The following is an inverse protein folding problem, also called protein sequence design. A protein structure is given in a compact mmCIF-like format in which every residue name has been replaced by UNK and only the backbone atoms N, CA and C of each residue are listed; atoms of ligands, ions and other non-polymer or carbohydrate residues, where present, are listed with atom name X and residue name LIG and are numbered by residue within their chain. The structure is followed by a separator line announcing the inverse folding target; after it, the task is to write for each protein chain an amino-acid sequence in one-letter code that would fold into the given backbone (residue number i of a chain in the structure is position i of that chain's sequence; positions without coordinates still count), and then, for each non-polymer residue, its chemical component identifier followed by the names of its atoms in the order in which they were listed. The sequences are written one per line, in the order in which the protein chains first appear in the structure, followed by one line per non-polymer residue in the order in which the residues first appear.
data_IF_892580938197
#
_entry.id   IF_892580938197
#
_cell.length_a   1.000
_cell.length_b   1.000
_cell.length_c   1.000
_cell.angle_alpha   90.00
_cell.angle_beta   90.00
_cell.angle_gamma   90.00
#
_symmetry.space_group_name_H-M   'P 1'
#
loop_
_entity.id
_entity.type
_entity.pdbx_description
1 polymer ?
#
# COMPACT_ATOMS: atom_id res chain seq x y z
N UNK A 1 -16.43 -11.44 9.58
CA UNK A 1 -16.84 -12.19 10.52
C UNK A 1 -15.42 -13.21 10.96
N UNK A 2 -15.00 -13.20 11.95
CA UNK A 2 -14.21 -13.92 13.11
C UNK A 2 -14.07 -15.40 13.23
N UNK A 3 -12.74 -15.91 12.57
CA UNK A 3 -12.01 -17.30 13.30
C UNK A 3 -13.16 -17.73 14.20
N UNK A 4 -12.74 -16.90 15.17
CA UNK A 4 -13.32 -17.91 16.35
C UNK A 4 -15.27 -17.98 16.49
N UNK A 5 -15.59 -17.29 15.84
CA UNK A 5 -17.11 -17.54 15.26
C UNK A 5 -17.64 -18.40 14.36
N UNK A 6 -16.68 -18.61 13.08
CA UNK A 6 -16.71 -20.00 12.62
C UNK A 6 -16.33 -21.47 13.12
N UNK A 7 -15.45 -20.76 14.02
CA UNK A 7 -15.19 -22.51 15.12
C UNK A 7 -16.07 -22.68 15.96
N UNK A 8 -16.53 -21.88 16.04
CA UNK A 8 -17.74 -22.29 17.22
C UNK A 8 -18.64 -23.06 16.30
N UNK A 9 -19.64 -22.73 15.27
CA UNK A 9 -20.34 -23.36 14.24
C UNK A 9 -19.66 -24.56 13.94
N UNK A 10 -18.81 -24.40 13.45
CA UNK A 10 -18.03 -25.79 13.09
C UNK A 10 -17.77 -27.22 14.22
N UNK A 11 -17.73 -26.54 15.90
CA UNK A 11 -17.43 -27.66 16.71
C UNK A 11 -19.32 -27.63 17.36
N UNK A 12 -20.41 -27.32 16.70
CA UNK A 12 -21.31 -27.17 17.27
C UNK A 12 -22.46 -28.59 16.63
N UNK A 13 -22.35 -29.71 17.58
CA UNK A 13 -23.43 -30.87 16.79
C UNK A 13 -24.70 -30.97 16.10
N UNK A 14 -25.11 -29.49 17.10
CA UNK A 14 -27.31 -29.73 16.43
C UNK A 14 -26.90 -28.37 14.80
N UNK A 15 -25.57 -29.19 14.50
CA UNK A 15 -25.82 -27.52 13.03
C UNK A 15 -25.54 -28.94 12.18
N UNK A 16 -26.14 -28.59 10.87
CA UNK A 16 -26.11 -29.55 9.21
C UNK A 16 -24.83 -29.74 8.92
N UNK A 17 -24.27 -30.83 8.87
CA UNK A 17 -22.83 -31.00 8.26
C UNK A 17 -22.90 -29.96 7.16
N UNK A 18 -23.50 -30.03 6.08
CA UNK A 18 -23.03 -29.10 5.31
C UNK A 18 -22.77 -27.55 5.67
N UNK A 19 -23.64 -26.98 6.82
CA UNK A 19 -23.38 -25.87 7.63
C UNK A 19 -21.83 -26.24 8.18
N UNK A 20 -21.38 -27.04 8.87
CA UNK A 20 -19.98 -26.85 9.28
C UNK A 20 -19.04 -27.26 8.09
N UNK A 21 -19.12 -27.88 7.43
CA UNK A 21 -18.39 -27.95 6.34
C UNK A 21 -18.29 -26.55 5.54
N UNK A 22 -19.32 -25.93 5.53
CA UNK A 22 -19.32 -24.35 5.35
C UNK A 22 -18.26 -23.58 6.18
N UNK A 23 -18.48 -23.67 7.41
CA UNK A 23 -18.40 -23.07 8.33
C UNK A 23 -15.81 -23.34 8.46
N UNK A 24 -15.94 -24.86 8.22
CA UNK A 24 -14.68 -25.30 8.30
C UNK A 24 -13.79 -24.22 7.16
N UNK A 25 -14.56 -24.50 6.01
CA UNK A 25 -13.96 -23.28 4.59
C UNK A 25 -13.48 -22.04 4.98
N UNK A 26 -14.25 -21.40 5.80
CA UNK A 26 -14.18 -20.17 6.91
C UNK A 26 -13.51 -20.06 7.79
N UNK A 27 -13.10 -20.79 8.14
CA UNK A 27 -11.97 -21.16 9.22
C UNK A 27 -10.81 -21.18 8.37
N UNK A 28 -10.31 -22.27 7.35
CA UNK A 28 -9.29 -22.49 6.52
C UNK A 28 -8.86 -20.70 5.82
N UNK A 29 -10.02 -20.37 5.28
CA UNK A 29 -10.01 -18.82 4.66
C UNK A 29 -8.86 -17.70 5.43
N UNK A 30 -9.57 -17.69 6.69
CA UNK A 30 -9.09 -16.84 7.73
C UNK A 30 -7.38 -17.07 8.29
N UNK A 31 -7.31 -18.73 8.45
CA UNK A 31 -5.81 -19.16 8.93
C UNK A 31 -5.21 -19.89 8.36
N UNK A 32 -5.37 -20.47 7.07
CA UNK A 32 -4.53 -20.99 6.13
C UNK A 32 -3.04 -21.08 6.27
N UNK A 33 -2.66 -22.03 7.09
CA UNK A 33 -0.86 -22.21 7.45
C UNK A 33 -0.04 -22.11 6.08
N UNK A 34 -1.13 -23.23 5.26
CA UNK A 34 -0.06 -23.57 4.12
C UNK A 34 -0.72 -22.95 2.85
N UNK A 35 -1.69 -22.11 3.06
CA UNK A 35 -2.45 -21.55 2.12
C UNK A 35 -3.73 -22.44 1.85
N UNK A 36 -4.72 -22.07 1.09
CA UNK A 36 -5.64 -22.34 1.56
C UNK A 36 -5.90 -24.18 1.11
N UNK A 37 -5.68 -24.30 -0.08
CA UNK A 37 -5.88 -25.69 -0.50
C UNK A 37 -4.98 -26.98 0.50
N UNK A 38 -3.45 -26.13 0.32
CA UNK A 38 -2.37 -26.72 1.25
C UNK A 38 -3.12 -27.18 2.93
N UNK A 39 -3.87 -26.29 3.05
CA UNK A 39 -4.29 -26.35 4.43
C UNK A 39 -5.22 -27.19 4.59
N UNK A 40 -6.41 -27.46 3.51
CA UNK A 40 -7.56 -28.79 3.59
C UNK A 40 -6.76 -29.67 3.24
N UNK A 41 -5.46 -29.95 2.23
CA UNK A 41 -5.86 -31.24 1.85
C UNK A 41 -4.54 -31.74 3.70
N UNK A 42 -4.25 -31.10 4.19
CA UNK A 42 -3.24 -31.78 5.37
C UNK A 42 -4.38 -31.95 6.41
N UNK A 43 -5.16 -31.18 6.36
CA UNK A 43 -6.11 -31.48 7.31
C UNK A 43 -7.37 -32.76 6.88
N UNK A 44 -7.25 -32.97 5.44
CA UNK A 44 -7.96 -34.61 4.89
C UNK A 44 -6.85 -35.31 5.20
N UNK A 45 -5.58 -35.18 5.27
CA UNK A 45 -4.45 -36.51 5.47
C UNK A 45 -4.65 -36.89 7.07
N UNK A 46 -5.06 -35.63 7.49
CA UNK A 46 -4.62 -35.81 9.55
C UNK A 46 -5.79 -36.29 9.80
N UNK A 47 -7.17 -35.64 9.26
CA UNK A 47 -8.48 -35.90 9.92
C UNK A 47 -9.15 -36.84 9.50
N UNK A 48 -8.98 -37.30 8.21
CA UNK A 48 -9.84 -38.19 7.86
C UNK A 48 -10.51 -36.94 6.69
N UNK A 49 -11.76 -37.88 5.76
CA UNK A 49 -12.90 -36.87 5.21
C UNK A 49 -13.79 -35.99 6.02
N UNK A 50 -13.63 -34.47 5.30
CA UNK A 50 -13.85 -33.20 6.00
C UNK A 50 -15.76 -33.18 5.88
N UNK A 51 -15.95 -34.29 5.40
CA UNK A 51 -17.27 -34.37 5.15
C UNK A 51 -18.61 -35.01 6.09
N UNK A 52 -17.36 -35.85 6.95
CA UNK A 52 -17.84 -36.33 7.73
C UNK A 52 -18.14 -35.83 9.64
N UNK A 53 -19.31 -36.20 10.40
CA UNK A 53 -19.34 -35.76 11.81
C UNK A 53 -17.42 -35.80 12.01
N UNK A 54 -16.80 -37.12 12.58
CA UNK A 54 -15.83 -37.22 13.21
C UNK A 54 -15.13 -36.14 12.49
N UNK A 55 -14.46 -36.42 10.85
CA UNK A 55 -13.55 -35.29 10.44
C UNK A 55 -13.83 -34.25 10.72
N UNK A 56 -15.01 -33.54 10.55
CA UNK A 56 -15.49 -32.17 11.28
C UNK A 56 -14.78 -31.56 12.40
N UNK A 57 -15.09 -33.10 13.27
CA UNK A 57 -14.62 -32.72 15.15
C UNK A 57 -12.80 -32.26 15.09
N UNK A 58 -12.48 -33.55 14.40
CA UNK A 58 -11.15 -33.92 14.35
C UNK A 58 -10.37 -32.42 13.75
N UNK A 59 -10.96 -31.86 12.91
CA UNK A 59 -10.28 -30.94 12.15
C UNK A 59 -10.94 -29.27 12.67
N UNK A 60 -11.80 -29.77 13.75
CA UNK A 60 -12.16 -28.19 14.49
C UNK A 60 -11.00 -27.97 15.49
N UNK A 61 -10.64 -29.42 16.35
CA UNK A 61 -9.53 -29.26 17.29
C UNK A 61 -8.57 -29.04 16.64
N UNK A 62 -8.11 -29.87 15.38
CA UNK A 62 -6.50 -29.11 14.58
C UNK A 62 -6.23 -27.94 14.38
N UNK A 63 -7.22 -27.49 14.36
CA UNK A 63 -7.56 -25.90 13.58
C UNK A 63 -7.20 -24.98 14.86
N UNK A 64 -8.20 -25.02 16.11
CA UNK A 64 -8.26 -24.66 17.13
C UNK A 64 -6.76 -24.93 17.99
N UNK A 65 -6.26 -25.80 18.08
CA UNK A 65 -4.86 -26.03 18.87
C UNK A 65 -4.02 -25.58 18.25
N UNK A 66 -3.65 -25.77 16.82
CA UNK A 66 -2.86 -25.46 15.67
C UNK A 66 -2.79 -23.55 15.86
N UNK A 67 -3.78 -22.87 15.67
CA UNK A 67 -4.32 -21.18 16.16
C UNK A 67 -3.48 -20.92 17.66
N UNK A 68 -4.31 -21.54 18.48
CA UNK A 68 -3.53 -21.02 19.89
C UNK A 68 -2.16 -21.03 20.02
N UNK A 69 -1.32 -22.22 19.31
CA UNK A 69 0.00 -22.58 19.22
C UNK A 69 0.44 -21.48 18.30
N UNK A 70 0.15 -21.00 17.10
CA UNK A 70 0.44 -20.00 16.31
C UNK A 70 0.52 -19.03 16.95
N UNK A 71 -0.52 -18.20 17.88
CA UNK A 71 -0.18 -17.00 18.21
C UNK A 71 0.54 -16.73 19.87
N UNK A 72 0.46 -17.92 20.31
CA UNK A 72 1.71 -17.51 21.69
C UNK A 72 3.28 -17.89 20.22
N UNK A 73 3.45 -18.16 19.49
CA UNK A 73 4.78 -17.84 18.71
C UNK A 73 4.98 -16.73 17.78
N UNK A 74 3.80 -16.01 17.37
CA UNK A 74 3.62 -14.59 17.29
C UNK A 74 4.09 -13.49 18.44
N UNK A 75 3.64 -14.29 19.56
CA UNK A 75 3.69 -13.22 20.80
C UNK A 75 4.76 -13.29 21.29
N UNK A 76 6.12 -14.41 20.86
CA UNK A 76 7.10 -14.75 21.51
C UNK A 76 7.77 -14.00 20.48
N UNK A 77 7.26 -14.01 19.11
CA UNK A 77 8.66 -13.17 17.98
C UNK A 77 8.19 -11.90 18.18
N UNK A 78 6.56 -11.09 18.85
CA UNK A 78 6.69 -9.42 18.96
C UNK A 78 7.48 -9.12 20.00
N UNK A 79 7.76 -10.06 20.93
CA UNK A 79 8.64 -9.97 21.72
C UNK A 79 9.72 -9.76 21.52
N UNK A 80 10.88 -10.97 20.99
CA UNK A 80 11.93 -10.69 20.16
C UNK A 80 12.50 -9.46 19.14
N UNK A 81 11.13 -8.95 18.89
CA UNK A 81 11.01 -7.98 18.13
C UNK A 81 10.90 -6.41 18.81
N UNK A 82 10.95 -6.46 19.46
CA UNK A 82 10.96 -5.32 20.52
C UNK A 82 12.04 -4.64 20.88
N UNK A 83 12.77 -5.95 21.75
CA UNK A 83 14.18 -5.61 21.83
C UNK A 83 15.09 -5.41 20.85
N UNK A 84 14.92 -6.18 19.94
CA UNK A 84 16.23 -6.14 18.62
C UNK A 84 15.93 -4.67 18.08
N UNK A 85 14.25 -4.16 17.71
CA UNK A 85 14.22 -2.78 17.72
C UNK A 85 14.63 -1.37 18.85
N UNK A 86 14.61 -1.66 20.04
CA UNK A 86 15.99 -1.35 20.92
C UNK A 86 17.06 -1.22 20.68
N UNK A 87 17.71 -2.43 19.91
CA UNK A 87 18.84 -2.46 19.52
C UNK A 87 19.38 -1.99 18.40
N UNK A 88 18.71 -1.20 17.76
CA UNK A 88 18.54 -0.21 16.11
C UNK A 88 18.31 -1.28 15.07
N UNK A 89 17.98 -2.79 15.17
CA UNK A 89 18.01 -3.41 14.22
C UNK A 89 15.99 -3.71 14.02
N UNK A 90 15.47 -2.57 13.25
CA UNK A 90 14.18 -2.54 12.94
C UNK A 90 13.27 -3.32 12.11
N UNK A 91 14.09 -4.46 11.00
CA UNK A 91 13.66 -4.79 10.41
C UNK A 91 13.79 -6.18 11.02
N UNK A 92 12.86 -7.42 10.50
CA UNK A 92 12.94 -8.58 10.23
C UNK A 92 13.77 -9.40 9.78
N UNK A 93 15.46 -10.27 9.80
CA UNK A 93 16.19 -10.52 9.25
C UNK A 93 15.70 -11.48 8.55
N UNK A 94 16.31 -12.38 7.23
CA UNK A 94 16.17 -13.28 6.27
C UNK A 94 15.62 -14.63 6.97
N UNK A 95 17.29 -15.00 8.07
CA UNK A 95 17.07 -16.03 9.13
C UNK A 95 15.90 -15.80 9.79
N UNK A 96 15.23 -14.82 10.38
CA UNK A 96 14.20 -15.48 11.26
C UNK A 96 13.08 -15.49 11.04
N UNK A 97 12.98 -14.79 9.15
CA UNK A 97 11.59 -15.27 8.83
C UNK A 97 11.62 -16.65 8.06
N UNK A 98 12.67 -17.01 7.89
CA UNK A 98 13.37 -18.76 7.43
C UNK A 98 13.04 -19.81 8.63
N UNK A 99 13.34 -19.27 9.73
CA UNK A 99 13.50 -20.46 10.58
C UNK A 99 11.60 -20.71 11.14
N UNK A 100 11.08 -19.24 10.90
CA UNK A 100 9.40 -19.40 10.94
C UNK A 100 8.53 -20.13 9.81
N UNK A 101 9.21 -19.88 8.38
CA UNK A 101 9.07 -20.67 7.17
C UNK A 101 8.78 -22.00 7.75
N UNK A 102 9.74 -22.81 8.45
CA UNK A 102 10.48 -24.20 7.79
C UNK A 102 9.43 -24.96 9.23
N UNK A 103 8.85 -23.98 10.56
CA UNK A 103 7.96 -24.92 11.15
C UNK A 103 7.34 -25.76 11.22
N UNK A 104 6.92 -25.87 9.96
CA UNK A 104 5.65 -26.71 9.81
C UNK A 104 4.32 -26.01 10.57
N UNK A 105 3.62 -27.50 10.81
CA UNK A 105 2.14 -27.43 11.29
C UNK A 105 2.51 -26.45 12.60
N UNK A 106 1.88 -25.17 12.43
CA UNK A 106 2.17 -24.70 14.05
C UNK A 106 1.39 -25.54 15.82
N UNK A 107 2.48 -25.69 16.24
CA UNK A 107 2.21 -26.82 17.75
C UNK A 107 2.14 -27.52 17.54
N UNK A 108 2.91 -28.35 16.16
CA UNK A 108 3.43 -29.66 15.80
C UNK A 108 4.71 -29.65 14.88
N UNK A 109 5.97 -29.16 15.38
CA UNK A 109 7.07 -28.75 15.06
C UNK A 109 7.94 -30.25 14.80
N UNK A 110 7.31 -31.09 13.64
CA UNK A 110 7.66 -32.14 13.38
C UNK A 110 6.72 -33.08 12.77
N UNK A 111 5.22 -32.83 13.45
CA UNK A 111 4.35 -33.76 12.67
C UNK A 111 3.92 -33.95 10.87
N UNK A 112 3.61 -34.49 10.35
CA UNK A 112 2.76 -34.81 9.45
C UNK A 112 3.49 -33.71 8.15
N UNK A 113 4.70 -33.91 7.45
CA UNK A 113 5.21 -33.99 6.01
C UNK A 113 5.37 -32.24 6.13
N UNK A 114 6.96 -32.40 5.53
CA UNK A 114 7.78 -31.05 5.21
C UNK A 114 7.28 -29.79 4.30
N UNK A 115 6.05 -29.26 4.86
CA UNK A 115 5.36 -28.54 4.54
C UNK A 115 5.58 -27.13 5.02
N UNK A 116 6.29 -26.03 3.94
CA UNK A 116 6.48 -24.68 4.29
C UNK A 116 5.56 -23.91 4.59
N UNK A 117 5.41 -23.24 5.83
CA UNK A 117 4.78 -22.08 5.81
C UNK A 117 4.31 -20.95 4.66
N UNK A 118 2.66 -20.67 4.35
CA UNK A 118 3.09 -20.09 3.24
C UNK A 118 3.52 -18.09 3.44
N UNK A 119 4.08 -18.19 2.73
CA UNK A 119 4.75 -16.52 2.67
C UNK A 119 3.23 -15.27 3.09
N UNK A 120 2.66 -15.57 2.09
CA UNK A 120 1.13 -14.87 2.86
C UNK A 120 0.78 -15.19 3.78
N UNK A 121 0.96 -16.03 4.60
CA UNK A 121 0.50 -16.59 6.29
C UNK A 121 1.20 -15.78 7.09
N UNK A 122 2.47 -15.92 7.12
CA UNK A 122 3.54 -15.32 7.83
C UNK A 122 3.87 -13.91 7.64
N UNK A 123 2.84 -13.31 6.27
CA UNK A 123 2.69 -11.69 6.22
C UNK A 123 1.90 -11.12 6.96
N UNK A 124 0.76 -11.72 6.96
CA UNK A 124 -0.72 -11.48 7.53
C UNK A 124 -0.21 -11.04 9.30
N UNK A 125 0.60 -12.14 9.60
CA UNK A 125 0.71 -11.99 10.84
C UNK A 125 1.88 -11.03 11.25
N UNK A 126 2.39 -10.49 10.03
CA UNK A 126 3.68 -9.31 10.04
C UNK A 126 5.11 -10.19 10.22
N UNK A 127 5.09 -11.11 10.30
CA UNK A 127 6.35 -12.20 9.78
C UNK A 127 6.74 -12.56 8.67
N UNK A 128 7.35 -11.41 8.08
CA UNK A 128 7.66 -10.51 6.73
C UNK A 128 8.92 -10.42 6.84
N UNK A 129 9.73 -10.89 5.63
CA UNK A 129 10.43 -9.55 4.73
C UNK A 129 9.79 -8.68 4.32
N UNK A 130 10.71 -7.50 5.26
CA UNK A 130 10.51 -6.13 4.67
C UNK A 130 10.60 -5.95 2.66
N UNK A 131 9.86 -6.54 2.08
CA UNK A 131 10.45 -6.45 0.85
C UNK A 131 9.82 -5.16 0.69
N UNK A 132 10.49 -3.95 0.06
CA UNK A 132 10.14 -2.62 0.00
C UNK A 132 8.97 -3.33 -1.73
N UNK A 133 7.72 -3.51 -1.59
CA UNK A 133 7.09 -2.97 -2.64
C UNK A 133 7.09 -1.33 -2.65
N UNK A 134 7.49 -0.87 -3.61
CA UNK A 134 7.94 0.38 -3.53
C UNK A 134 6.81 1.68 -3.36
N UNK A 135 6.66 1.66 -2.29
CA UNK A 135 6.36 2.71 -1.16
C UNK A 135 7.05 3.89 -1.26
N UNK A 136 8.41 3.51 -1.42
CA UNK A 136 8.97 4.53 -1.52
C UNK A 136 9.28 4.97 -3.21
N UNK A 137 8.65 4.34 -4.27
CA UNK A 137 8.10 4.68 -5.39
C UNK A 137 6.94 5.59 -5.32
N UNK A 138 5.54 4.94 -4.45
CA UNK A 138 4.90 6.09 -4.70
C UNK A 138 4.68 7.10 -3.34
N UNK A 139 5.68 6.77 -2.52
CA UNK A 139 5.94 8.28 -1.58
C UNK A 139 6.45 9.60 -2.42
N UNK A 140 8.26 8.80 -3.08
CA UNK A 140 9.01 9.94 -4.13
C UNK A 140 8.01 10.31 -5.57
N UNK A 141 6.89 10.03 -5.97
CA UNK A 141 5.85 10.29 -6.80
C UNK A 141 4.76 10.88 -5.96
N UNK A 142 4.64 11.13 -4.93
CA UNK A 142 3.45 11.63 -4.25
C UNK A 142 4.46 13.07 -3.91
N UNK A 143 5.52 12.85 -3.38
CA UNK A 143 6.51 13.75 -2.93
C UNK A 143 7.22 14.82 -4.47
N UNK A 144 7.23 14.16 -5.44
CA UNK A 144 6.99 14.50 -6.55
C UNK A 144 5.69 15.10 -7.27
N UNK A 145 4.79 15.73 -6.29
CA UNK A 145 3.99 16.83 -6.62
C UNK A 145 4.35 17.77 -7.22
N UNK A 146 4.49 18.71 -8.48
CA UNK A 146 5.31 19.48 -8.78
C UNK A 146 5.24 20.79 -7.79
N UNK A 147 5.83 20.88 -6.62
CA UNK A 147 6.09 21.68 -5.55
C UNK A 147 6.18 23.15 -6.40
N UNK A 148 5.74 23.30 -7.59
CA UNK A 148 6.11 24.53 -8.47
C UNK A 148 4.67 25.23 -9.09
N UNK A 149 3.50 24.44 -8.89
CA UNK A 149 2.35 25.06 -9.35
C UNK A 149 2.18 26.27 -8.64
N UNK A 150 2.69 27.49 -8.51
CA UNK A 150 1.87 28.73 -8.07
C UNK A 150 0.24 28.82 -8.40
N UNK A 151 -0.39 28.60 -8.09
CA UNK A 151 -1.64 28.18 -8.85
C UNK A 151 -1.74 29.53 -9.79
N UNK A 152 -1.97 29.39 -11.05
CA UNK A 152 -2.56 29.56 -12.23
C UNK A 152 -3.65 31.13 -11.98
N UNK A 153 -4.61 30.22 -10.92
CA UNK A 153 -5.13 31.12 -10.21
C UNK A 153 -4.91 32.44 -9.43
N UNK A 154 -3.97 32.52 -8.77
CA UNK A 154 -3.63 33.57 -8.01
C UNK A 154 -2.71 34.90 -9.16
N UNK A 155 -2.36 34.45 -9.99
CA UNK A 155 -1.67 35.20 -11.15
C UNK A 155 -2.68 36.11 -12.25
N UNK A 156 -3.66 34.81 -12.14
CA UNK A 156 -5.05 35.22 -13.19
C UNK A 156 -6.11 36.24 -11.61
N UNK A 157 -6.29 35.94 -11.26
CA UNK A 157 -7.31 36.56 -9.74
C UNK A 157 -6.16 38.15 -9.70
N UNK A 158 -4.68 38.69 -9.07
CA UNK A 158 -3.98 39.18 -9.32
C UNK A 158 -4.43 40.46 -10.83
N UNK A 159 -4.49 39.71 -11.77
CA UNK A 159 -4.44 39.78 -13.23
C UNK A 159 -6.17 40.82 -13.40
N UNK A 160 -7.00 39.99 -12.73
CA UNK A 160 -8.28 39.91 -13.19
C UNK A 160 -8.74 41.36 -12.32
N UNK A 161 -7.77 41.30 -10.93
CA UNK A 161 -8.72 42.16 -9.88
C UNK A 161 -8.00 43.46 -10.67
N UNK A 162 -6.68 43.56 -11.10
CA UNK A 162 -6.18 44.51 -11.29
C UNK A 162 -7.63 45.16 -12.62
N UNK A 163 -7.77 44.26 -13.41
CA UNK A 163 -8.06 44.83 -14.64
C UNK A 163 -10.03 44.81 -14.31
N UNK A 164 -10.72 44.06 -13.39
CA UNK A 164 -11.76 44.19 -12.93
C UNK A 164 -11.85 45.36 -11.74
N UNK A 165 -11.38 45.48 -11.08
CA UNK A 165 -11.14 46.37 -9.64
C UNK A 165 -10.74 47.66 -10.25
N UNK A 166 -9.55 47.83 -10.42
CA UNK A 166 -8.87 48.98 -10.27
C UNK A 166 -9.70 49.84 -11.70
N UNK A 167 -10.42 49.86 -12.86
CA UNK A 167 -10.94 50.52 -13.51
C UNK A 167 -12.40 51.17 -12.83
N UNK A 168 -13.20 50.60 -12.21
CA UNK A 168 -14.26 51.00 -11.78
C UNK A 168 -14.21 51.70 -10.28
N UNK A 169 -12.77 51.88 -9.66
CA UNK A 169 -12.33 52.35 -8.54
C UNK A 169 -11.89 53.43 -9.22
N UNK A 170 -10.72 53.63 -10.24
CA UNK A 170 -10.63 54.77 -10.48
C UNK A 170 -11.28 56.17 -11.24
N UNK A 171 -12.42 55.12 -11.80
CA UNK A 171 -13.90 55.86 -12.42
C UNK A 171 -14.90 56.14 -11.02
N UNK A 172 -14.66 56.18 -9.92
CA UNK A 172 -15.48 56.30 -8.80
C UNK A 172 -14.48 57.36 -8.55
N UNK A 173 -12.87 57.34 -8.11
CA UNK A 173 -12.43 57.76 -7.65
C UNK A 173 -12.02 59.69 -8.56
N UNK A 174 -12.55 59.70 -9.74
CA UNK A 174 -12.79 59.73 -10.83
C UNK A 174 -13.55 61.29 -10.50
N UNK A 175 -14.95 60.71 -10.63
CA UNK A 175 -15.92 61.70 -9.98
C UNK A 175 -16.05 62.30 -8.74
N UNK A 176 -15.26 61.81 -7.81
CA UNK A 176 -15.36 62.38 -6.43
C UNK A 176 -14.55 63.41 -6.05
N UNK A 177 -13.07 63.95 -6.90
CA UNK A 177 -12.04 64.06 -6.52
C UNK A 177 -11.11 65.00 -7.61
N UNK A 178 -11.89 64.52 -8.90
CA UNK A 178 -11.64 65.77 -10.13
C UNK A 178 -9.69 65.23 -10.39
N UNK A 179 -9.25 64.11 -10.51
CA UNK A 179 -7.83 63.92 -11.05
C UNK A 179 -7.71 64.44 -12.29
N UNK A 180 -6.31 64.63 -12.24
CA UNK A 180 -6.26 65.01 -13.99
C UNK A 180 -5.94 63.55 -14.80
N UNK A 181 -6.45 63.54 -15.99
CA UNK A 181 -6.39 62.25 -17.13
C UNK A 181 -5.01 61.54 -16.82
N UNK A 182 -3.92 62.18 -16.33
CA UNK A 182 -2.11 61.97 -16.63
C UNK A 182 -2.33 60.71 -15.75
N UNK A 183 -2.87 60.60 -14.54
CA UNK A 183 -3.05 59.84 -13.36
C UNK A 183 -3.56 58.16 -13.95
N UNK A 184 -4.93 58.15 -14.85
CA UNK A 184 -5.31 56.94 -15.26
C UNK A 184 -4.26 56.21 -16.62
N UNK A 185 -3.63 57.42 -16.82
CA UNK A 185 -2.83 56.66 -18.26
C UNK A 185 -1.75 55.85 -17.53
N UNK A 186 -1.23 56.06 -15.94
CA UNK A 186 0.18 55.33 -15.55
C UNK A 186 0.12 54.67 -15.15
N UNK A 187 -1.19 54.40 -15.09
CA UNK A 187 -1.17 52.86 -14.54
C UNK A 187 -1.87 51.66 -15.48
N UNK A 188 -2.39 52.08 -16.94
CA UNK A 188 -2.44 51.54 -17.59
C UNK A 188 -1.32 50.85 -18.78
N UNK A 189 -0.51 51.85 -18.50
CA UNK A 189 0.79 51.96 -19.55
C UNK A 189 1.68 50.97 -18.47
N UNK A 190 1.94 50.81 -17.38
CA UNK A 190 2.30 49.91 -16.52
C UNK A 190 2.07 48.58 -16.44
N UNK A 191 0.78 48.47 -16.30
CA UNK A 191 0.05 47.08 -16.67
C UNK A 191 0.28 46.55 -18.16
N UNK A 192 0.58 47.77 -19.06
CA UNK A 192 0.74 47.19 -20.86
C UNK A 192 1.93 46.46 -20.61
N UNK A 193 3.05 47.32 -19.98
CA UNK A 193 4.32 47.01 -20.08
C UNK A 193 5.26 46.07 -19.44
N UNK A 194 4.87 46.29 -18.12
CA UNK A 194 5.10 44.96 -16.93
C UNK A 194 5.01 43.64 -17.36
N UNK A 195 3.61 43.67 -17.46
CA UNK A 195 3.17 42.33 -17.51
C UNK A 195 3.48 41.46 -18.69
N UNK A 196 3.48 41.97 -19.91
CA UNK A 196 3.93 41.06 -20.97
C UNK A 196 5.80 40.53 -20.34
N UNK A 197 6.84 41.56 -20.31
CA UNK A 197 7.82 41.93 -20.28
C UNK A 197 7.84 40.50 -18.70
N UNK A 198 6.85 40.76 -17.80
CA UNK A 198 7.50 39.07 -16.92
C UNK A 198 6.86 38.34 -17.49
N UNK A 199 5.81 38.04 -18.36
CA UNK A 199 5.81 36.76 -18.86
C UNK A 199 6.57 36.45 -19.93
N UNK A 200 6.95 37.15 -20.41
CA UNK A 200 8.01 36.55 -21.92
C UNK A 200 9.25 36.23 -20.95
N UNK A 201 9.55 36.43 -19.66
CA UNK A 201 10.86 35.97 -19.26
C UNK A 201 10.95 35.02 -18.17
N UNK A 202 9.68 34.85 -18.11
CA UNK A 202 9.36 33.37 -17.07
C UNK A 202 8.94 32.57 -17.68
N UNK A 203 8.34 32.82 -18.99
CA UNK A 203 8.35 31.25 -20.25
C UNK A 203 8.81 30.22 -20.29
N UNK A 204 10.53 30.90 -21.35
CA UNK A 204 11.63 29.73 -21.42
C UNK A 204 12.20 29.38 -20.25
N UNK A 205 12.35 29.98 -19.14
CA UNK A 205 12.83 28.65 -18.04
C UNK A 205 12.11 27.76 -17.18
N UNK A 206 10.56 28.24 -17.71
CA UNK A 206 9.48 27.26 -17.45
C UNK A 206 9.76 25.78 -18.05
N UNK A 207 9.44 26.23 -19.87
CA UNK A 207 9.24 25.05 -20.71
C UNK A 207 11.03 24.22 -20.66
N UNK A 208 11.83 24.86 -20.08
CA UNK A 208 13.19 23.87 -20.07
C UNK A 208 12.63 23.11 -19.27
N UNK A 209 12.39 23.57 -17.63
CA UNK A 209 12.23 22.76 -16.56
C UNK A 209 11.08 21.58 -17.12
N UNK A 210 10.17 21.89 -17.48
CA UNK A 210 8.94 20.41 -17.97
C UNK A 210 9.61 20.02 -18.64
N UNK A 211 10.23 19.99 -19.34
CA UNK A 211 11.51 19.23 -20.85
C UNK A 211 11.96 18.37 -20.22
N UNK A 212 12.82 19.23 -18.71
CA UNK A 212 13.78 18.19 -18.28
C UNK A 212 12.68 17.48 -17.49
N UNK A 213 11.58 17.77 -16.43
CA UNK A 213 10.53 17.17 -15.47
C UNK A 213 10.23 15.35 -16.54
N UNK A 214 9.74 15.92 -18.08
CA UNK A 214 9.25 15.15 -18.77
C UNK A 214 10.31 14.00 -19.23
N UNK A 215 11.60 14.11 -19.32
CA UNK A 215 12.70 13.32 -19.88
C UNK A 215 13.14 12.66 -18.07
N UNK A 216 12.64 13.22 -17.44
CA UNK A 216 13.58 12.32 -16.24
C UNK A 216 12.04 11.29 -15.79
N UNK A 217 10.99 11.42 -16.22
CA UNK A 217 10.04 10.90 -15.95
C UNK A 217 10.04 9.51 -16.81
N UNK A 218 10.25 9.59 -17.72
CA UNK A 218 9.99 8.80 -18.74
C UNK A 218 11.23 7.92 -18.66
N UNK A 219 12.59 7.81 -17.98
CA UNK A 219 13.87 7.67 -18.15
C UNK A 219 13.13 6.84 -16.67
N UNK A 220 12.34 7.16 -15.34
CA UNK A 220 11.93 6.39 -14.85
C UNK A 220 11.35 5.25 -14.42
N UNK A 221 10.07 5.76 -15.72
CA UNK A 221 9.08 4.59 -16.08
C UNK A 221 9.61 3.26 -16.66
N UNK A 222 10.89 3.98 -17.55
CA UNK A 222 11.75 3.03 -18.64
C UNK A 222 12.22 1.71 -17.39
N UNK A 223 13.15 2.47 -16.81
CA UNK A 223 14.00 2.12 -15.68
C UNK A 223 12.77 0.92 -14.66
N UNK A 224 11.57 1.47 -14.39
CA UNK A 224 10.86 0.98 -13.35
C UNK A 224 10.00 -0.50 -14.45
N UNK A 225 9.84 0.09 -15.35
CA UNK A 225 9.37 -1.56 -16.44
C UNK A 225 10.39 -2.55 -16.84
N UNK A 226 12.03 -2.17 -17.06
CA UNK A 226 13.34 -2.95 -17.08
C UNK A 226 13.47 -3.82 -16.12
N UNK A 227 13.11 -3.44 -14.67
CA UNK A 227 13.06 -4.15 -13.49
C UNK A 227 12.19 -5.02 -13.48
N UNK A 228 10.97 -5.05 -13.93
CA UNK A 228 9.79 -5.74 -13.76
C UNK A 228 9.93 -6.84 -15.08
N UNK A 229 10.41 -6.38 -15.91
CA UNK A 229 11.52 -7.38 -16.95
C UNK A 229 11.94 -8.34 -16.45
N UNK A 230 12.91 -7.93 -16.05
CA UNK A 230 14.05 -8.58 -15.07
C UNK A 230 13.16 -9.80 -13.98
N UNK A 231 12.67 -9.34 -13.22
CA UNK A 231 11.95 -9.78 -12.60
C UNK A 231 11.31 -11.19 -13.14
N UNK A 232 10.42 -10.76 -13.78
CA UNK A 232 9.40 -11.68 -14.72
C UNK A 232 10.44 -13.35 -15.12
N UNK A 233 11.79 -12.61 -16.25
CA UNK A 233 12.70 -13.77 -16.44
C UNK A 233 13.48 -14.47 -15.05
N UNK A 234 13.14 -14.07 -14.05
CA UNK A 234 14.21 -14.55 -13.33
C UNK A 234 13.06 -15.57 -12.48
N UNK A 235 11.60 -15.01 -12.36
CA UNK A 235 10.41 -16.47 -11.91
C UNK A 235 10.07 -16.92 -13.27
N UNK A 236 10.08 -16.86 -14.40
CA UNK A 236 10.33 -17.96 -15.20
C UNK A 236 11.73 -19.19 -14.92
N UNK A 237 12.77 -18.61 -14.97
CA UNK A 237 13.93 -19.63 -15.02
C UNK A 237 13.43 -20.32 -13.44
N UNK A 238 12.73 -19.45 -12.63
CA UNK A 238 12.83 -20.42 -11.22
C UNK A 238 11.58 -20.86 -11.22
N UNK A 239 10.78 -21.65 -11.99
CA UNK A 239 9.36 -22.45 -12.39
C UNK A 239 10.05 -23.49 -13.66
N UNK A 240 10.91 -23.45 -14.54
CA UNK A 240 10.94 -23.63 -15.56
C UNK A 240 12.10 -24.63 -15.24
N UNK A 241 12.74 -25.03 -13.63
CA UNK A 241 13.43 -26.48 -12.96
C UNK A 241 12.75 -26.98 -12.05
#
# INVERSE_FOLDING_TARGET
MSFAQHLRVLRDPHRPDAHRAHALRRCVSAYAPFGYTGTLEHLRERCGPLDTPAGLDAAAEALASSRRAWLAEVAAFAGQRRFAKGGGHRRASRAEVARYAAMGWPGDPGGTGARVLSPLFLRAYGIGLWEPAPVAHRRRVRRLKPSGEWPFTMVLAVLVAELLVMPPLGLGLNALLDPPPVFLWSFGLVALVVVPVLVVRQLPARWERQRAERILHRRIVEAAQDAERRLAVERARAYGR
#
